data_IF_847381789528
#
_entry.id   IF_847381789528
#
_cell.length_a   1.000
_cell.length_b   1.000
_cell.length_c   1.000
_cell.angle_alpha   90.00
_cell.angle_beta   90.00
_cell.angle_gamma   90.00
#
_symmetry.space_group_name_H-M   'P 1'
#
loop_
_entity.id
_entity.type
_entity.pdbx_description
1 polymer ?
#
# COMPACT_ATOMS: atom_id res chain seq x y z
N UNK A 1 -32.75 15.64 -1.77
CA UNK A 1 -31.59 15.82 -1.43
C UNK A 1 -31.68 14.80 0.07
N UNK A 2 -31.29 13.54 -0.10
CA UNK A 2 -31.68 12.56 1.64
C UNK A 2 -30.27 13.28 2.03
N UNK A 3 -30.68 13.83 3.17
CA UNK A 3 -30.09 14.81 5.16
C UNK A 3 -29.11 13.68 5.07
N UNK A 4 -28.29 13.79 4.67
CA UNK A 4 -27.48 12.94 5.71
C UNK A 4 -27.63 12.67 6.88
N UNK A 5 -27.69 11.62 7.35
CA UNK A 5 -28.26 11.68 9.11
C UNK A 5 -26.97 11.24 9.68
N UNK A 6 -26.54 12.00 10.68
CA UNK A 6 -25.03 12.04 11.62
C UNK A 6 -24.71 10.82 11.98
N UNK A 7 -26.29 10.39 12.83
CA UNK A 7 -26.06 8.63 13.66
C UNK A 7 -25.63 7.53 12.58
N UNK A 8 -25.96 7.59 11.24
CA UNK A 8 -25.70 6.58 10.38
C UNK A 8 -24.60 6.86 9.82
N UNK A 9 -23.68 7.92 9.93
CA UNK A 9 -22.21 7.40 9.48
C UNK A 9 -21.33 7.50 10.61
N UNK A 10 -21.95 7.75 12.03
CA UNK A 10 -20.97 6.82 12.97
C UNK A 10 -19.99 5.94 13.06
N UNK A 11 -20.84 4.77 12.47
CA UNK A 11 -20.43 3.40 13.08
C UNK A 11 -18.70 2.96 11.91
N UNK A 12 -19.19 4.05 10.81
CA UNK A 12 -17.60 4.33 10.07
C UNK A 12 -16.99 5.07 9.94
N UNK A 13 -17.17 6.06 10.61
CA UNK A 13 -16.06 6.82 11.63
C UNK A 13 -15.23 6.57 12.50
N UNK A 14 -15.64 5.55 13.42
CA UNK A 14 -15.61 4.43 14.64
C UNK A 14 -14.50 3.51 14.03
N UNK A 15 -15.03 2.95 12.63
CA UNK A 15 -13.95 1.91 11.62
C UNK A 15 -12.40 2.29 11.76
N UNK A 16 -13.04 3.78 10.91
CA UNK A 16 -11.68 4.44 10.52
C UNK A 16 -10.52 4.90 11.50
N UNK A 17 -11.02 5.48 12.70
CA UNK A 17 -10.61 5.54 13.96
C UNK A 17 -9.78 4.04 14.25
N UNK A 18 -10.37 3.09 14.77
CA UNK A 18 -10.23 1.96 14.96
C UNK A 18 -8.67 1.73 14.14
N UNK A 19 -8.79 1.51 12.78
CA UNK A 19 -7.95 1.17 11.66
C UNK A 19 -6.71 2.11 11.83
N UNK A 20 -7.06 3.29 12.32
CA UNK A 20 -5.57 4.35 12.30
C UNK A 20 -4.79 3.95 13.59
N UNK A 21 -6.05 3.68 14.72
CA UNK A 21 -5.30 3.49 15.91
C UNK A 21 -3.96 2.17 15.97
N UNK A 22 -4.70 1.04 15.59
CA UNK A 22 -3.92 -0.16 15.53
C UNK A 22 -3.16 -0.03 14.46
N UNK A 23 -2.80 0.31 13.00
CA UNK A 23 -1.96 0.60 12.48
C UNK A 23 -0.78 1.32 12.81
N UNK A 24 -0.90 2.35 13.50
CA UNK A 24 -0.35 3.43 14.46
C UNK A 24 0.86 2.87 15.69
N UNK A 25 -0.47 2.10 16.65
CA UNK A 25 -0.23 1.41 17.76
C UNK A 25 1.17 0.04 17.30
N UNK A 26 1.08 -0.45 15.88
CA UNK A 26 2.03 -1.86 15.59
C UNK A 26 2.78 -0.82 14.92
N UNK A 27 2.59 0.44 14.27
CA UNK A 27 3.73 1.12 13.77
C UNK A 27 4.37 2.18 14.60
N UNK A 28 4.23 1.61 15.96
CA UNK A 28 4.68 3.01 17.00
C UNK A 28 6.17 3.73 16.60
N UNK A 29 7.42 2.54 16.44
CA UNK A 29 8.96 3.22 15.97
C UNK A 29 8.71 4.29 15.41
N UNK A 30 7.83 4.19 13.82
CA UNK A 30 7.59 4.93 12.76
C UNK A 30 7.21 6.56 13.52
N UNK A 31 6.70 6.45 14.25
CA UNK A 31 6.44 8.19 14.76
C UNK A 31 7.30 8.65 15.01
N UNK A 32 8.11 7.73 16.44
CA UNK A 32 9.95 7.93 16.78
C UNK A 32 11.14 8.55 14.95
N UNK A 33 10.12 8.56 14.05
CA UNK A 33 11.30 8.65 12.87
C UNK A 33 12.37 7.39 12.37
N UNK A 34 11.74 5.97 13.01
CA UNK A 34 12.45 5.05 12.97
C UNK A 34 11.88 4.43 11.49
N UNK A 35 12.69 4.31 10.38
CA UNK A 35 12.12 2.97 9.43
C UNK A 35 12.43 1.77 9.62
N UNK A 36 11.73 0.76 8.97
CA UNK A 36 12.11 -0.22 8.77
C UNK A 36 13.74 -0.67 8.24
N UNK A 37 14.15 -1.25 8.26
CA UNK A 37 15.98 -1.70 7.47
C UNK A 37 15.03 -3.02 6.69
N UNK A 38 14.72 -2.85 5.71
CA UNK A 38 13.94 -3.94 4.48
C UNK A 38 15.31 -4.28 4.02
N UNK A 39 15.70 -5.40 3.99
CA UNK A 39 16.65 -6.46 3.08
C UNK A 39 16.78 -5.97 1.46
N UNK A 40 15.31 -5.95 0.45
CA UNK A 40 15.04 -5.79 -0.47
C UNK A 40 15.21 -4.41 -0.81
N UNK A 41 15.07 -3.32 -0.29
CA UNK A 41 15.30 -2.26 -0.34
C UNK A 41 16.96 -1.66 -0.40
N UNK A 42 17.27 -2.55 1.05
CA UNK A 42 18.77 -2.27 1.03
C UNK A 42 19.90 -2.78 -0.42
N UNK A 43 18.98 -4.04 -1.11
CA UNK A 43 19.67 -4.18 -2.16
C UNK A 43 19.16 -3.95 -3.72
N UNK A 44 18.05 -3.23 -3.35
CA UNK A 44 17.98 -2.40 -4.47
C UNK A 44 18.67 -1.21 -4.48
N UNK A 45 18.45 -0.66 -3.06
CA UNK A 45 19.32 0.74 -3.14
C UNK A 45 20.51 0.78 -3.82
N UNK A 46 21.48 -0.38 -3.28
CA UNK A 46 22.43 -0.79 -4.13
C UNK A 46 23.10 -0.91 -5.61
N UNK A 47 21.91 -1.57 -5.92
CA UNK A 47 21.71 -2.10 -7.48
C UNK A 47 21.83 -0.69 -8.19
N UNK A 48 20.97 0.23 -7.76
CA UNK A 48 20.25 1.39 -8.13
C UNK A 48 21.42 2.53 -8.25
N UNK A 49 22.71 2.36 -7.42
CA UNK A 49 23.31 3.60 -7.21
C UNK A 49 24.03 3.70 -8.16
N UNK A 50 24.87 3.37 -9.34
CA UNK A 50 25.26 3.73 -10.51
C UNK A 50 24.57 4.52 -10.95
N UNK A 51 23.46 4.09 -11.21
CA UNK A 51 22.02 4.72 -12.16
C UNK A 51 22.25 6.18 -11.56
N UNK A 52 21.78 6.29 -10.36
CA UNK A 52 21.52 7.13 -9.48
C UNK A 52 22.43 8.43 -9.45
N UNK A 53 23.44 7.65 -9.75
CA UNK A 53 24.48 8.79 -9.30
C UNK A 53 25.23 9.31 -10.98
N UNK A 54 25.13 8.49 -12.02
CA UNK A 54 24.61 9.50 -13.09
C UNK A 54 23.31 10.22 -13.53
N UNK A 55 22.51 10.24 -12.66
CA UNK A 55 21.50 10.71 -12.72
C UNK A 55 22.00 12.15 -12.39
N UNK A 56 22.44 12.34 -11.08
CA UNK A 56 22.90 13.75 -10.48
C UNK A 56 23.98 13.96 -10.79
N UNK A 57 24.84 13.73 -12.01
CA UNK A 57 25.89 14.05 -12.52
C UNK A 57 25.56 15.04 -13.74
N UNK A 58 25.01 13.87 -14.47
CA UNK A 58 24.57 14.80 -15.81
C UNK A 58 22.81 14.98 -16.15
N UNK A 59 21.96 15.03 -14.97
CA UNK A 59 20.58 15.03 -14.42
C UNK A 59 20.03 14.43 -15.87
N UNK A 60 20.53 13.48 -16.49
CA UNK A 60 19.64 12.52 -17.52
C UNK A 60 19.92 10.91 -16.99
N UNK A 61 18.81 10.42 -17.33
CA UNK A 61 18.28 8.88 -17.06
C UNK A 61 19.21 7.82 -17.63
N UNK A 62 19.85 7.30 -16.83
CA UNK A 62 20.64 6.10 -17.31
C UNK A 62 19.82 5.10 -17.96
N UNK A 63 19.66 4.49 -19.09
CA UNK A 63 18.92 3.08 -19.57
C UNK A 63 19.84 1.65 -19.00
N UNK A 64 21.10 1.78 -19.12
CA UNK A 64 21.85 0.86 -19.02
C UNK A 64 22.97 1.20 -17.41
N UNK A 65 23.04 -0.04 -16.84
CA UNK A 65 24.36 -0.36 -15.59
C UNK A 65 25.12 -1.35 -15.66
N UNK A 66 26.13 -1.00 -15.54
CA UNK A 66 27.23 -1.73 -15.44
C UNK A 66 27.66 -2.88 -14.04
N UNK A 67 26.76 -1.90 -13.08
CA UNK A 67 26.95 -2.48 -11.52
C UNK A 67 26.27 -3.77 -11.12
N UNK A 68 26.03 -4.79 -12.17
CA UNK A 68 25.02 -6.10 -12.01
C UNK A 68 25.34 -6.65 -13.23
N UNK A 69 25.40 -8.48 -13.29
CA UNK A 69 25.32 -9.47 -14.36
C UNK A 69 26.08 -8.80 -15.78
N UNK A 70 27.42 -8.00 -15.18
CA UNK A 70 28.22 -7.67 -16.07
C UNK A 70 27.27 -6.56 -17.13
N UNK A 71 25.80 -6.07 -16.98
CA UNK A 71 25.09 -5.18 -17.40
C UNK A 71 23.99 -5.59 -17.62
N UNK A 72 23.12 -4.73 -17.62
CA UNK A 72 21.68 -4.93 -17.97
C UNK A 72 20.97 -3.48 -17.93
N UNK A 73 19.69 -3.38 -18.38
CA UNK A 73 18.89 -2.46 -18.64
C UNK A 73 18.16 -2.12 -17.31
N UNK A 74 18.46 -0.63 -16.51
CA UNK A 74 18.11 0.07 -16.16
C UNK A 74 16.37 -0.02 -15.70
N UNK A 75 15.55 -0.59 -16.58
CA UNK A 75 14.11 -0.49 -16.37
C UNK A 75 14.13 -1.61 -15.20
N UNK A 76 15.12 -3.10 -15.32
CA UNK A 76 14.67 -3.71 -14.80
C UNK A 76 15.23 -3.29 -12.70
N UNK A 77 15.63 -2.09 -13.00
CA UNK A 77 15.99 -1.57 -11.27
C UNK A 77 15.07 -0.54 -10.87
N UNK A 78 14.20 -0.64 -11.97
CA UNK A 78 12.73 0.69 -11.22
C UNK A 78 13.49 1.84 -11.95
N UNK A 79 13.48 1.91 -12.59
CA UNK A 79 14.02 3.39 -13.50
C UNK A 79 12.17 4.28 -13.52
N UNK A 80 12.49 5.46 -13.13
CA UNK A 80 11.49 6.67 -13.30
C UNK A 80 11.20 7.15 -14.39
N UNK A 81 9.78 7.05 -15.32
CA UNK A 81 9.71 7.05 -16.47
C UNK A 81 8.94 8.75 -16.46
N UNK A 82 8.87 9.93 -16.91
CA UNK A 82 8.50 10.66 -16.88
C UNK A 82 6.75 10.33 -17.66
N UNK A 83 6.24 10.85 -16.82
CA UNK A 83 4.59 10.23 -17.50
C UNK A 83 4.01 8.94 -16.57
N UNK A 84 4.53 8.59 -15.64
CA UNK A 84 3.78 7.69 -15.19
C UNK A 84 2.97 8.50 -13.84
N UNK A 85 1.19 8.44 -14.46
CA UNK A 85 0.76 8.87 -13.79
C UNK A 85 0.39 8.03 -12.45
N UNK A 86 0.58 7.26 -12.67
CA UNK A 86 -0.05 5.71 -11.52
C UNK A 86 0.91 5.57 -10.40
N UNK A 87 1.95 6.13 -10.46
CA UNK A 87 3.19 6.10 -9.46
C UNK A 87 2.50 7.67 -8.43
N UNK A 88 2.15 8.37 -9.10
CA UNK A 88 1.51 10.04 -8.65
C UNK A 88 -0.11 9.62 -7.49
N UNK A 89 -0.94 8.54 -8.64
CA UNK A 89 -2.29 8.18 -7.99
C UNK A 89 -1.48 7.52 -6.42
N UNK A 90 -0.88 6.45 -6.89
CA UNK A 90 -0.21 5.49 -5.78
C UNK A 90 0.77 5.81 -4.74
N UNK A 91 1.23 7.33 -4.79
CA UNK A 91 1.88 7.93 -3.95
C UNK A 91 0.48 8.85 -2.89
N UNK A 92 -0.64 9.44 -3.90
CA UNK A 92 -1.36 9.93 -3.13
C UNK A 92 -2.56 9.24 -1.88
N UNK A 93 -2.79 7.65 -2.85
CA UNK A 93 -3.45 7.00 -2.15
C UNK A 93 -2.74 6.38 -0.90
N UNK A 94 -1.32 5.99 -0.33
CA UNK A 94 -0.96 5.80 0.22
C UNK A 94 0.16 6.77 1.37
N UNK A 95 -1.03 8.48 1.74
CA UNK A 95 -0.92 9.34 2.38
C UNK A 95 -0.54 8.62 4.03
N UNK A 96 0.73 9.09 4.72
CA UNK A 96 1.05 8.95 5.85
C UNK A 96 2.40 8.04 5.94
N UNK A 97 3.34 7.78 6.98
CA UNK A 97 4.57 6.96 7.15
C UNK A 97 4.52 5.51 6.90
N UNK A 98 4.76 4.97 5.90
CA UNK A 98 5.35 3.73 6.12
C UNK A 98 6.05 2.97 6.98
N UNK A 99 5.46 1.91 8.02
CA UNK A 99 4.60 0.85 7.17
C UNK A 99 2.61 1.02 7.41
N UNK A 100 2.64 2.18 8.60
CA UNK A 100 0.92 2.43 9.07
C UNK A 100 0.29 2.25 7.43
N UNK A 101 0.34 3.51 6.33
CA UNK A 101 -0.29 3.49 5.62
C UNK A 101 -0.66 1.66 4.72
N UNK A 102 -0.01 1.25 4.72
CA UNK A 102 -0.47 -0.01 3.91
C UNK A 102 -1.02 -0.93 4.42
N UNK A 103 -1.17 -0.76 6.46
CA UNK A 103 -2.23 -0.99 7.01
C UNK A 103 -3.57 -0.87 7.07
N UNK A 104 -3.54 0.92 6.79
CA UNK A 104 -4.10 1.27 7.32
C UNK A 104 -5.32 1.14 5.93
N UNK A 105 -4.55 1.40 4.38
CA UNK A 105 -5.35 1.07 3.28
C UNK A 105 -6.14 -0.47 3.13
N UNK A 106 -4.98 -1.77 3.76
CA UNK A 106 -5.34 -3.11 4.06
C UNK A 106 -7.07 -2.81 4.77
N UNK A 107 -6.41 -2.37 5.79
CA UNK A 107 -8.26 -2.22 6.55
C UNK A 107 -9.06 -1.56 5.95
N UNK A 108 -9.17 -0.78 5.43
CA UNK A 108 -10.21 -0.53 4.68
C UNK A 108 -10.60 -0.93 3.24
N UNK A 109 -9.99 -1.13 2.62
CA UNK A 109 -10.53 -2.12 1.46
C UNK A 109 -10.80 -3.16 1.78
N UNK A 110 -10.48 -4.00 2.78
CA UNK A 110 -11.03 -5.08 2.73
C UNK A 110 -12.47 -4.78 3.76
N UNK A 111 -12.36 -3.66 4.46
CA UNK A 111 -13.98 -3.65 5.48
C UNK A 111 -15.24 -3.09 3.88
N UNK A 112 -14.40 -2.46 2.96
CA UNK A 112 -15.39 -1.87 1.88
C UNK A 112 -16.28 -3.02 0.76
N UNK A 113 -15.15 -3.83 0.72
CA UNK A 113 -15.23 -5.48 0.31
C UNK A 113 -16.46 -6.08 1.04
N UNK A 114 -16.36 -5.92 2.48
CA UNK A 114 -17.34 -6.97 3.24
C UNK A 114 -18.85 -5.89 3.77
N UNK A 115 -18.56 -4.69 3.24
CA UNK A 115 -19.63 -3.95 3.31
C UNK A 115 -20.33 -4.24 2.35
N UNK A 116 -19.87 -4.13 0.85
CA UNK A 116 -20.50 -4.52 -0.53
C UNK A 116 -21.14 -5.64 -0.34
N UNK A 117 -20.48 -6.50 0.39
CA UNK A 117 -20.88 -7.90 0.44
C UNK A 117 -22.67 -7.83 1.37
N UNK A 118 -22.56 -6.79 1.96
CA UNK A 118 -23.68 -6.84 2.70
C UNK A 118 -23.63 -7.19 4.26
N UNK A 119 -22.31 -7.50 4.87
CA UNK A 119 -22.01 -8.09 5.97
C UNK A 119 -22.44 -6.60 6.96
N UNK A 120 -22.44 -6.94 7.91
CA UNK A 120 -23.06 -6.05 9.03
C UNK A 120 -21.28 -5.11 9.41
N UNK A 121 -21.02 -3.70 9.77
CA UNK A 121 -20.41 -3.35 9.92
C UNK A 121 -19.63 -3.80 11.10
N UNK A 122 -19.75 -4.46 12.02
CA UNK A 122 -19.15 -4.84 13.34
C UNK A 122 -18.53 -5.71 12.98
N UNK A 123 -19.03 -6.70 11.95
CA UNK A 123 -18.28 -8.30 11.28
C UNK A 123 -17.26 -7.63 10.60
N UNK A 124 -17.43 -6.31 9.67
CA UNK A 124 -16.60 -5.76 8.89
C UNK A 124 -15.64 -4.88 9.47
N UNK A 125 -15.66 -4.83 10.40
CA UNK A 125 -14.47 -4.49 10.97
C UNK A 125 -13.36 -5.61 11.72
N UNK A 126 -14.03 -6.55 12.52
CA UNK A 126 -13.35 -7.45 12.83
C UNK A 126 -12.61 -8.69 11.70
N UNK A 127 -13.36 -8.48 11.04
CA UNK A 127 -12.87 -9.15 9.19
C UNK A 127 -11.81 -8.30 8.29
N UNK A 128 -11.67 -7.36 8.47
CA UNK A 128 -10.78 -5.81 8.14
C UNK A 128 -9.66 -6.00 8.70
N UNK A 129 -9.68 -6.26 10.32
CA UNK A 129 -8.80 -6.45 11.62
C UNK A 129 -8.11 -7.73 10.94
N UNK A 130 -8.34 -8.87 11.05
CA UNK A 130 -8.49 -10.15 10.73
C UNK A 130 -7.21 -10.36 9.38
N UNK A 131 -7.66 -9.76 8.11
CA UNK A 131 -7.08 -9.65 6.73
C UNK A 131 -5.99 -9.03 6.88
N UNK A 132 -6.28 -7.69 7.32
CA UNK A 132 -4.84 -7.06 7.79
C UNK A 132 -3.85 -7.45 8.69
N UNK A 133 -4.36 -7.82 9.70
CA UNK A 133 -3.26 -8.16 10.61
C UNK A 133 -2.65 -9.97 10.72
N UNK A 134 -2.79 -10.12 9.25
CA UNK A 134 -2.59 -11.76 8.87
C UNK A 134 -1.19 -12.01 9.02
N UNK A 135 -0.69 -12.77 9.24
CA UNK A 135 1.22 -12.80 9.87
C UNK A 135 2.21 -12.84 8.26
N UNK A 136 1.31 -13.23 7.02
CA UNK A 136 2.23 -13.03 6.04
C UNK A 136 2.09 -11.65 5.62
N UNK A 137 1.35 -10.71 5.56
CA UNK A 137 1.36 -9.08 5.46
C UNK A 137 2.67 -8.51 6.52
N UNK A 138 3.30 -8.85 7.34
CA UNK A 138 4.34 -8.36 8.16
C UNK A 138 5.35 -9.26 7.73
N UNK A 139 5.00 -10.34 7.59
CA UNK A 139 6.71 -11.01 6.40
C UNK A 139 6.99 -10.35 5.14
N UNK A 140 5.68 -9.88 4.70
CA UNK A 140 6.20 -9.40 3.19
C UNK A 140 6.61 -7.84 3.43
N UNK A 141 6.32 -6.97 4.40
CA UNK A 141 6.72 -5.64 4.83
C UNK A 141 8.12 -5.26 5.50
N UNK A 142 8.34 -6.73 6.31
CA UNK A 142 10.18 -7.17 6.69
C UNK A 142 10.98 -7.14 5.92
N UNK A 143 10.59 -7.96 5.10
CA UNK A 143 11.51 -8.46 3.84
C UNK A 143 11.38 -6.79 2.60
N UNK A 144 10.23 -6.34 2.54
CA UNK A 144 10.64 -5.21 1.73
C UNK A 144 9.74 -5.16 0.41
N UNK A 145 8.91 -6.28 0.18
CA UNK A 145 7.90 -6.42 -1.03
C UNK A 145 7.38 -5.66 -0.85
N UNK A 146 6.94 -4.53 -0.83
CA UNK A 146 6.45 -3.14 -0.44
C UNK A 146 5.35 -2.99 -2.03
N UNK A 147 5.61 -3.85 -3.15
CA UNK A 147 4.75 -3.42 -4.14
C UNK A 147 3.57 -4.83 -4.16
N UNK A 148 4.00 -5.70 -3.36
CA UNK A 148 3.22 -7.07 -3.36
C UNK A 148 2.28 -6.84 -2.07
N UNK A 149 2.58 -5.78 -1.06
CA UNK A 149 2.04 -5.27 -0.04
C UNK A 149 0.81 -4.20 -0.56
N UNK A 150 1.23 -3.82 -1.45
CA UNK A 150 0.07 -2.75 -2.27
C UNK A 150 -0.70 -3.45 -3.16
N UNK A 151 -0.42 -4.15 -3.75
CA UNK A 151 -1.14 -5.17 -4.51
C UNK A 151 -2.30 -6.05 -3.46
N UNK A 152 -1.72 -6.65 -2.30
CA UNK A 152 -2.77 -7.20 -1.31
C UNK A 152 -3.72 -6.66 -0.99
N UNK A 153 -3.16 -4.94 -0.51
CA UNK A 153 -4.21 -3.82 0.25
C UNK A 153 -5.42 -3.75 -1.22
N UNK A 154 -4.96 -3.64 -2.76
CA UNK A 154 -5.82 -3.08 -3.71
C UNK A 154 -6.53 -4.27 -3.83
N UNK A 155 -6.85 -5.71 -3.66
CA UNK A 155 -7.14 -6.70 -4.13
C UNK A 155 -8.67 -6.66 -4.05
N UNK A 156 -9.02 -6.42 -2.36
CA UNK A 156 -10.46 -6.57 -1.95
C UNK A 156 -11.27 -5.52 -2.40
N UNK A 157 -10.43 -3.92 -2.76
CA UNK A 157 -11.47 -2.79 -3.51
C UNK A 157 -11.40 -3.29 -5.03
N UNK A 158 -10.74 -4.04 -5.35
CA UNK A 158 -11.00 -4.45 -7.07
C UNK A 158 -12.32 -5.41 -6.89
N UNK A 159 -12.31 -6.72 -5.85
CA UNK A 159 -13.66 -7.24 -5.89
C UNK A 159 -14.91 -6.87 -5.32
N UNK A 160 -14.68 -5.73 -4.72
CA UNK A 160 -15.50 -4.69 -4.06
C UNK A 160 -16.36 -4.12 -5.61
N UNK A 161 -15.51 -3.36 -6.41
CA UNK A 161 -15.63 -3.15 -7.71
C UNK A 161 -16.79 -3.71 -8.54
N UNK A 162 -16.04 -5.16 -8.58
CA UNK A 162 -16.60 -5.73 -9.61
C UNK A 162 -17.81 -6.48 -9.20
N UNK A 163 -18.01 -6.80 -7.59
CA UNK A 163 -19.62 -7.66 -7.20
C UNK A 163 -20.49 -6.40 -7.33
N UNK A 164 -20.07 -4.81 -7.17
CA UNK A 164 -21.43 -3.91 -7.15
C UNK A 164 -21.78 -3.78 -8.76
N UNK A 165 -20.56 -3.96 -9.83
CA UNK A 165 -21.13 -3.75 -11.17
C UNK A 165 -21.70 -4.95 -11.67
N UNK A 166 -21.42 -5.91 -11.19
CA UNK A 166 -21.62 -7.73 -11.67
C UNK A 166 -22.41 -8.54 -11.00
N UNK A 167 -23.59 -7.70 -10.04
CA UNK A 167 -23.86 -8.84 -8.66
C UNK A 167 -25.01 -9.96 -8.88
N UNK A 168 -25.55 -9.91 -10.12
CA UNK A 168 -26.22 -11.00 -10.88
C UNK A 168 -25.16 -12.47 -11.31
N UNK A 169 -23.60 -12.20 -11.37
CA UNK A 169 -22.82 -13.39 -11.54
C UNK A 169 -22.23 -14.68 -10.52
N UNK A 170 -23.03 -13.60 -9.17
CA UNK A 170 -22.88 -14.62 -8.16
C UNK A 170 -23.66 -15.19 -7.49
#
# INVERSE_FOLDING_TARGET
MTKINFRSCLPYAIALIIFILIAYIYASPVLEGKIINQADISSYQGAAKERDDYKKQTGEESFWTNSMFSGMPTTMIGAHYKGNYLETIYNHLFWGPRPASYLILTFVSFFLLLLAMGINVRLSIVGALAFGLCAYNFQILQVGHNSKMVAIALMPMVLSLIHISEPTRL
#
